data_IF_425742229339
#
_entry.id   IF_425742229339
#
_cell.length_a   1.000
_cell.length_b   1.000
_cell.length_c   1.000
_cell.angle_alpha   90.00
_cell.angle_beta   90.00
_cell.angle_gamma   90.00
#
_symmetry.space_group_name_H-M   'P 1'
#
loop_
_entity.id
_entity.type
_entity.pdbx_description
1 polymer ?
#
# COMPACT_ATOMS: atom_id res chain seq x y z
N UNK A 1 25.26 7.06 4.19
CA UNK A 1 23.87 7.15 4.78
C UNK A 1 23.16 7.52 5.72
N UNK A 2 22.88 9.00 5.31
CA UNK A 2 21.62 9.77 6.45
C UNK A 2 20.98 8.76 6.94
N UNK A 3 21.43 8.60 8.76
CA UNK A 3 20.40 7.91 9.28
C UNK A 3 18.73 8.51 9.15
N UNK A 4 18.55 9.90 8.88
CA UNK A 4 17.26 10.74 9.29
C UNK A 4 16.18 10.67 8.40
N UNK A 5 16.73 9.76 6.87
CA UNK A 5 15.47 9.52 6.18
C UNK A 5 14.45 8.77 6.40
N UNK A 6 13.80 8.23 7.37
CA UNK A 6 12.59 7.19 7.28
C UNK A 6 11.31 7.44 6.29
N UNK A 7 11.11 7.10 5.26
CA UNK A 7 10.19 6.70 4.64
C UNK A 7 9.20 6.67 5.44
N UNK A 8 8.02 7.42 4.98
CA UNK A 8 6.28 7.50 5.99
C UNK A 8 5.42 6.56 4.72
N UNK A 9 5.35 5.64 5.36
CA UNK A 9 4.44 4.59 4.69
C UNK A 9 2.94 5.31 5.00
N UNK A 10 2.63 5.75 4.08
CA UNK A 10 0.94 5.54 4.30
C UNK A 10 0.07 4.60 3.70
N UNK A 11 -1.07 4.48 4.54
CA UNK A 11 -2.05 3.09 4.28
C UNK A 11 -3.76 3.44 3.55
N UNK A 12 -4.04 2.92 2.98
CA UNK A 12 -5.37 3.26 2.90
C UNK A 12 -6.50 1.74 3.40
N UNK A 13 -7.06 2.57 4.50
CA UNK A 13 -7.81 1.86 5.46
C UNK A 13 -9.50 1.68 4.71
N UNK A 14 -10.15 0.54 4.35
CA UNK A 14 -11.32 0.36 4.11
C UNK A 14 -11.93 -0.15 6.00
N UNK A 15 -12.78 0.94 6.31
CA UNK A 15 -13.46 0.77 7.74
C UNK A 15 -15.29 0.71 7.52
N UNK A 16 -15.48 -0.27 8.37
CA UNK A 16 -16.98 -0.32 8.13
C UNK A 16 -17.23 -1.17 9.62
N UNK A 17 -18.54 -0.99 9.89
CA UNK A 17 -18.84 -1.37 11.41
C UNK A 17 -19.39 -3.48 10.49
N UNK A 18 -18.92 -4.29 11.40
CA UNK A 18 -19.47 -5.63 11.21
C UNK A 18 -20.89 -5.65 11.06
N UNK A 19 -21.92 -6.14 10.12
CA UNK A 19 -23.10 -6.03 10.60
C UNK A 19 -23.05 -7.59 9.63
N UNK A 20 -24.47 -8.55 10.59
CA UNK A 20 -24.76 -10.02 9.90
C UNK A 20 -25.48 -8.98 8.52
N UNK A 21 -25.48 -9.69 7.58
CA UNK A 21 -26.21 -10.01 6.32
C UNK A 21 -26.56 -11.01 6.20
N UNK A 22 -27.98 -11.02 6.12
CA UNK A 22 -28.65 -12.74 5.96
C UNK A 22 -28.35 -12.64 4.90
N UNK A 23 -28.81 -11.90 3.66
CA UNK A 23 -28.94 -12.60 2.30
C UNK A 23 -27.59 -13.07 1.99
N UNK A 24 -26.24 -12.50 2.71
CA UNK A 24 -24.89 -13.23 2.70
C UNK A 24 -24.68 -14.26 3.47
N UNK A 25 -25.00 -14.59 4.34
CA UNK A 25 -24.91 -15.31 5.86
C UNK A 25 -23.39 -14.79 6.08
N UNK A 26 -23.11 -13.76 6.31
CA UNK A 26 -21.62 -12.86 6.33
C UNK A 26 -21.57 -11.79 7.23
N UNK A 27 -20.69 -12.00 8.67
CA UNK A 27 -20.29 -10.42 8.97
C UNK A 27 -19.03 -10.11 8.38
N UNK A 28 -18.68 -10.75 7.50
CA UNK A 28 -17.45 -10.56 6.82
C UNK A 28 -16.70 -10.94 5.63
N UNK A 29 -16.76 -9.99 4.11
CA UNK A 29 -16.30 -10.35 3.23
C UNK A 29 -15.25 -10.21 2.53
N UNK A 30 -14.21 -9.68 3.77
CA UNK A 30 -12.76 -9.63 3.16
C UNK A 30 -12.50 -8.56 2.85
N UNK A 31 -13.54 -7.74 2.39
CA UNK A 31 -13.10 -6.51 1.99
C UNK A 31 -12.16 -5.17 2.86
N UNK A 32 -12.86 -5.69 3.97
CA UNK A 32 -12.24 -4.44 5.14
C UNK A 32 -10.85 -5.07 5.43
N UNK A 33 -9.77 -4.12 4.84
CA UNK A 33 -8.23 -4.47 4.96
C UNK A 33 -7.20 -2.70 5.51
N UNK A 34 -6.49 -3.04 5.43
CA UNK A 34 -5.62 -2.18 4.98
C UNK A 34 -3.88 -2.33 3.91
N UNK A 35 -4.55 -1.05 2.79
CA UNK A 35 -3.31 -1.32 1.81
C UNK A 35 -2.15 -0.39 1.90
N UNK A 36 -1.30 -0.76 1.73
CA UNK A 36 -0.43 0.57 1.37
C UNK A 36 -0.34 0.70 0.48
N UNK A 37 0.16 2.63 -0.02
CA UNK A 37 0.25 3.53 -1.29
C UNK A 37 2.08 3.22 -1.50
N UNK A 38 2.11 2.04 -1.56
CA UNK A 38 3.03 1.86 -2.48
C UNK A 38 3.29 1.49 -3.90
N UNK A 39 4.85 1.51 -4.58
CA UNK A 39 4.55 1.53 -6.09
C UNK A 39 6.24 0.39 -5.96
N UNK A 40 5.55 -0.40 -7.09
CA UNK A 40 6.88 -1.24 -7.68
C UNK A 40 7.55 -0.85 -8.34
N UNK A 41 9.16 -0.81 -8.28
CA UNK A 41 9.76 -0.35 -9.56
C UNK A 41 11.13 -1.72 -9.21
N UNK A 42 12.12 -1.19 -10.44
CA UNK A 42 13.41 -2.23 -10.57
C UNK A 42 14.40 -1.24 -10.47
N UNK A 43 15.01 -1.83 -9.25
CA UNK A 43 16.46 -1.62 -8.41
C UNK A 43 17.12 -1.26 -9.82
N UNK A 44 17.76 0.26 -9.96
CA UNK A 44 18.57 0.96 -10.37
C UNK A 44 20.44 0.80 -10.51
N UNK A 45 20.26 0.18 -9.01
CA UNK A 45 20.83 0.63 -8.20
C UNK A 45 21.22 -0.68 -7.35
N UNK A 46 21.90 -1.29 -6.52
CA UNK A 46 22.41 -2.87 -6.14
C UNK A 46 22.54 -2.07 -4.77
N UNK A 47 21.92 -2.46 -3.80
CA UNK A 47 21.96 -1.58 -2.25
C UNK A 47 21.94 -3.62 -1.72
N UNK A 48 22.11 -2.80 -0.40
CA UNK A 48 22.62 -4.92 0.47
C UNK A 48 21.05 -5.58 0.75
N UNK A 49 19.94 -4.89 0.43
CA UNK A 49 18.91 -6.07 -0.01
C UNK A 49 17.75 -5.91 -1.07
N UNK A 50 18.88 -5.18 -1.82
CA UNK A 50 17.92 -5.14 -3.53
C UNK A 50 19.32 -5.27 -4.37
N UNK A 51 19.94 -6.31 -5.02
CA UNK A 51 20.26 -6.33 -6.10
C UNK A 51 19.82 -5.49 -7.57
N UNK A 52 20.92 -4.98 -7.94
CA UNK A 52 20.26 -4.44 -9.65
C UNK A 52 19.68 -5.20 -10.64
N UNK A 53 18.64 -5.04 -10.58
CA UNK A 53 17.27 -5.44 -11.30
C UNK A 53 16.19 -6.09 -10.94
N UNK A 54 16.35 -6.21 -9.11
CA UNK A 54 15.29 -7.13 -8.66
C UNK A 54 13.81 -5.70 -8.56
N UNK A 55 12.90 -6.29 -8.28
CA UNK A 55 11.50 -5.30 -8.06
C UNK A 55 11.12 -5.95 -6.72
N UNK A 56 11.29 -4.03 -6.28
CA UNK A 56 11.69 -3.56 -5.13
C UNK A 56 10.45 -2.78 -4.88
N UNK A 57 9.60 -2.78 -3.72
CA UNK A 57 8.34 -1.89 -3.35
C UNK A 57 9.30 -0.33 -2.31
N UNK A 58 8.53 0.69 -3.21
CA UNK A 58 8.81 1.57 -2.37
C UNK A 58 7.72 2.32 -2.10
N UNK A 59 7.72 3.46 -0.99
CA UNK A 59 6.77 4.26 -0.75
C UNK A 59 6.50 5.66 -1.88
N UNK A 60 5.92 5.85 -2.48
CA UNK A 60 4.98 6.91 -3.23
C UNK A 60 5.17 8.37 -2.10
N UNK A 61 5.99 8.97 -3.37
CA UNK A 61 6.96 10.21 -2.60
C UNK A 61 5.93 11.61 -2.15
N UNK A 62 4.98 11.62 -3.72
CA UNK A 62 4.29 12.32 -3.23
C UNK A 62 2.49 11.74 -3.60
N UNK A 63 1.57 11.66 -2.69
CA UNK A 63 0.54 11.49 -2.39
C UNK A 63 -0.67 12.30 -3.37
N UNK A 64 -0.96 12.51 -4.58
CA UNK A 64 -1.52 13.50 -4.98
C UNK A 64 -3.35 13.09 -4.87
N UNK A 65 -4.08 14.08 -5.46
CA UNK A 65 -5.59 13.44 -5.88
C UNK A 65 -5.95 12.31 -7.00
N UNK A 66 -4.89 12.59 -7.92
CA UNK A 66 -4.91 11.78 -8.88
C UNK A 66 -4.59 10.05 -8.64
N UNK A 67 -3.32 9.81 -7.93
CA UNK A 67 -2.86 8.83 -7.29
C UNK A 67 -3.97 7.95 -5.76
N UNK A 68 -4.20 9.02 -5.65
CA UNK A 68 -5.32 8.29 -4.39
C UNK A 68 -6.72 7.53 -4.71
N UNK A 69 -7.20 8.63 -6.24
CA UNK A 69 -8.13 7.77 -7.04
C UNK A 69 -7.58 6.36 -7.51
N UNK A 70 -6.18 6.01 -8.02
CA UNK A 70 -5.88 5.11 -8.83
C UNK A 70 -6.03 4.17 -7.89
N UNK A 71 -5.79 4.09 -6.09
CA UNK A 71 -6.30 3.29 -5.60
C UNK A 71 -7.75 2.77 -4.59
N UNK A 72 -8.46 3.88 -5.02
CA UNK A 72 -9.58 3.42 -4.82
C UNK A 72 -10.51 2.71 -5.94
N UNK A 73 -10.28 2.47 -6.80
CA UNK A 73 -10.67 1.95 -8.49
C UNK A 73 -10.82 0.59 -8.59
#
# INVERSE_FOLDING_TARGET
>A
MSKRFLPKTMFLAAVARPRYDLHRKCCWNGKLGLWPLSQEYIAQRSSCNCPKGTVCTRNIEVVNRAVYKDFLI
#
